data_IF_802683011968
#
_entry.id   IF_802683011968
#
_cell.length_a   1.000
_cell.length_b   1.000
_cell.length_c   1.000
_cell.angle_alpha   90.00
_cell.angle_beta   90.00
_cell.angle_gamma   90.00
#
_symmetry.space_group_name_H-M   'P 1'
#
loop_
_entity.id
_entity.type
_entity.pdbx_description
1 polymer ?
#
# COMPACT_ATOMS: atom_id res chain seq x y z
N UNK A 1 -41.87 30.80 -51.77
CA UNK A 1 -42.70 30.09 -50.92
C UNK A 1 -41.94 29.42 -50.36
N UNK A 2 -41.98 29.97 -48.59
CA UNK A 2 -41.32 29.83 -47.32
C UNK A 2 -41.16 28.07 -47.46
N UNK A 3 -40.28 28.01 -46.58
CA UNK A 3 -39.90 26.71 -45.55
C UNK A 3 -38.58 26.88 -44.57
N UNK A 4 -39.03 27.26 -43.48
CA UNK A 4 -38.11 27.28 -42.26
C UNK A 4 -37.90 25.93 -41.98
N UNK A 5 -37.28 25.90 -41.37
CA UNK A 5 -36.47 25.05 -39.48
C UNK A 5 -35.39 23.75 -40.21
N UNK A 6 -34.06 24.91 -39.79
CA UNK A 6 -33.05 24.11 -38.27
C UNK A 6 -32.58 22.56 -37.91
N UNK A 7 -31.06 22.71 -37.78
CA UNK A 7 -30.50 21.19 -37.48
C UNK A 7 -30.22 20.57 -36.42
N UNK A 8 -30.33 19.59 -36.51
CA UNK A 8 -28.81 19.13 -35.08
C UNK A 8 -28.37 17.69 -35.70
N UNK A 9 -26.93 17.75 -35.30
CA UNK A 9 -26.49 16.56 -34.34
C UNK A 9 -25.90 15.39 -34.96
N UNK A 10 -25.02 14.58 -34.82
CA UNK A 10 -24.51 13.27 -34.46
C UNK A 10 -24.81 11.89 -34.33
N UNK A 11 -23.71 11.47 -34.55
CA UNK A 11 -24.21 9.45 -34.57
C UNK A 11 -23.41 8.60 -36.07
N UNK A 12 -22.20 8.21 -35.83
CA UNK A 12 -21.47 7.01 -35.90
C UNK A 12 -22.56 6.07 -37.08
N UNK A 13 -22.30 6.03 -38.24
CA UNK A 13 -21.59 4.39 -38.98
C UNK A 13 -20.51 3.94 -39.03
N UNK A 14 -20.18 2.83 -38.62
CA UNK A 14 -19.25 1.82 -39.44
C UNK A 14 -18.97 1.89 -40.70
N UNK A 15 -17.39 2.09 -41.30
CA UNK A 15 -17.09 1.47 -42.40
C UNK A 15 -15.69 0.83 -42.10
N UNK A 16 -15.47 -0.32 -41.90
CA UNK A 16 -13.88 -1.23 -41.77
C UNK A 16 -14.06 -1.41 -42.98
N UNK A 17 -12.87 -1.40 -44.04
CA UNK A 17 -12.13 -1.44 -44.76
C UNK A 17 -10.64 -1.30 -45.06
N UNK A 18 -10.00 -2.48 -44.27
CA UNK A 18 -8.68 -2.69 -45.10
C UNK A 18 -7.35 -1.73 -44.29
N UNK A 19 -6.97 -2.39 -43.12
CA UNK A 19 -5.46 -2.09 -43.34
C UNK A 19 -4.66 -3.06 -43.83
N UNK A 20 -3.97 -2.67 -44.51
CA UNK A 20 -2.67 -3.06 -45.15
C UNK A 20 -1.97 -3.57 -43.70
N UNK A 21 -1.51 -5.04 -44.04
CA UNK A 21 -0.34 -5.25 -43.22
C UNK A 21 0.68 -5.34 -43.70
N UNK A 22 1.84 -4.22 -43.60
CA UNK A 22 3.52 -4.90 -44.13
C UNK A 22 4.35 -5.90 -42.37
N UNK A 23 4.79 -7.14 -42.89
CA UNK A 23 5.35 -7.53 -41.97
C UNK A 23 6.21 -6.63 -41.11
N UNK A 24 6.15 -6.57 -39.48
CA UNK A 24 7.17 -6.58 -38.98
C UNK A 24 7.20 -7.33 -37.34
N UNK A 25 8.21 -8.21 -37.04
CA UNK A 25 8.24 -9.02 -35.97
C UNK A 25 8.08 -7.54 -34.50
N UNK A 26 7.18 -7.65 -34.24
CA UNK A 26 6.92 -6.85 -32.91
C UNK A 26 5.73 -6.95 -31.84
N UNK A 27 5.58 -8.92 -32.00
CA UNK A 27 4.99 -8.89 -31.32
C UNK A 27 5.73 -9.65 -29.87
N UNK A 28 5.14 -9.31 -28.60
CA UNK A 28 4.33 -8.26 -28.35
C UNK A 28 4.86 -8.07 -26.95
N UNK A 29 5.32 -6.63 -26.63
CA UNK A 29 4.80 -6.12 -25.08
C UNK A 29 3.50 -6.17 -24.85
N UNK A 30 2.87 -6.69 -24.33
CA UNK A 30 1.44 -6.37 -23.86
C UNK A 30 1.46 -4.87 -22.84
N UNK A 31 0.71 -3.77 -23.29
CA UNK A 31 0.37 -2.70 -22.68
C UNK A 31 0.79 -2.53 -21.71
N UNK A 32 2.03 -1.60 -21.47
CA UNK A 32 2.56 -1.84 -19.89
C UNK A 32 1.57 -2.23 -18.84
N UNK A 33 0.56 -1.23 -18.96
CA UNK A 33 -0.83 -1.77 -18.34
C UNK A 33 -1.05 -3.06 -17.54
N UNK A 34 -1.13 -4.41 -18.38
CA UNK A 34 -1.22 -5.50 -18.39
C UNK A 34 -0.18 -5.92 -17.23
N UNK A 35 0.84 -5.68 -17.52
CA UNK A 35 1.81 -6.53 -16.85
C UNK A 35 1.87 -6.04 -15.12
N UNK A 36 1.43 -4.50 -15.29
CA UNK A 36 1.50 -3.96 -14.11
C UNK A 36 0.42 -4.19 -12.90
N UNK A 37 -0.66 -4.79 -13.45
CA UNK A 37 -1.39 -4.89 -12.62
C UNK A 37 -1.35 -6.54 -12.25
N UNK A 38 -0.13 -7.95 -12.59
CA UNK A 38 0.14 -8.63 -12.35
C UNK A 38 1.12 -8.62 -11.30
N UNK A 39 1.77 -7.74 -11.76
CA UNK A 39 3.24 -7.64 -10.71
C UNK A 39 2.82 -6.60 -9.21
N UNK A 40 2.17 -5.94 -9.32
CA UNK A 40 1.49 -5.40 -8.15
C UNK A 40 2.24 -3.86 -8.23
N UNK A 41 3.53 -3.71 -8.49
CA UNK A 41 3.95 -2.54 -9.00
C UNK A 41 3.89 -1.94 -10.57
N UNK A 42 4.96 -0.80 -11.02
CA UNK A 42 4.62 -0.03 -12.37
C UNK A 42 5.85 0.68 -12.64
N UNK A 43 6.72 0.43 -13.60
CA UNK A 43 7.84 1.38 -13.92
C UNK A 43 7.60 2.94 -14.17
N UNK A 44 8.23 3.69 -13.52
CA UNK A 44 8.22 5.70 -13.77
C UNK A 44 9.39 6.11 -14.03
N UNK A 45 9.17 7.05 -14.58
CA UNK A 45 10.79 8.16 -14.85
C UNK A 45 10.53 9.08 -13.88
N UNK A 46 11.63 9.00 -12.63
CA UNK A 46 11.77 10.05 -12.07
C UNK A 46 12.17 11.40 -12.73
N UNK A 47 12.67 12.32 -11.88
CA UNK A 47 13.54 13.57 -12.43
C UNK A 47 14.21 14.18 -12.70
N UNK A 48 15.08 12.88 -12.57
CA UNK A 48 16.85 12.62 -13.62
C UNK A 48 16.70 11.60 -14.35
N UNK A 49 15.03 11.21 -15.40
CA UNK A 49 15.48 10.51 -16.22
C UNK A 49 15.33 9.03 -15.84
N UNK A 50 15.51 8.36 -14.75
CA UNK A 50 15.89 7.52 -14.55
C UNK A 50 14.36 6.36 -14.16
N UNK A 51 14.35 5.06 -14.40
CA UNK A 51 12.99 4.06 -14.34
C UNK A 51 13.31 3.67 -12.90
N UNK A 52 12.04 3.98 -12.14
CA UNK A 52 12.01 3.69 -10.65
C UNK A 52 10.67 3.07 -10.78
N UNK A 53 10.27 1.93 -9.82
CA UNK A 53 9.34 1.46 -9.46
C UNK A 53 8.24 1.98 -8.46
N UNK A 54 6.87 2.01 -8.64
CA UNK A 54 5.83 2.74 -7.54
C UNK A 54 4.84 0.98 -7.36
N UNK A 55 4.60 0.78 -6.30
CA UNK A 55 3.49 0.42 -5.96
C UNK A 55 2.38 0.81 -6.21
N UNK A 56 1.47 -0.53 -6.49
CA UNK A 56 -0.05 -0.31 -6.94
C UNK A 56 -0.70 0.64 -5.71
N UNK A 57 -1.81 1.54 -5.89
CA UNK A 57 -2.01 2.55 -4.92
C UNK A 57 -3.52 1.29 -4.34
N UNK A 58 -3.52 1.51 -3.12
CA UNK A 58 -4.47 0.65 -1.94
C UNK A 58 -6.01 0.94 -3.01
N UNK A 59 -6.40 0.81 -3.60
CA UNK A 59 -7.57 0.26 -3.56
C UNK A 59 -8.92 0.31 -2.47
N UNK A 60 -9.06 -0.59 -1.54
CA UNK A 60 -9.88 -0.89 -1.09
C UNK A 60 -10.19 0.25 -0.18
N UNK A 61 -11.20 0.71 0.11
CA UNK A 61 -11.70 1.49 1.09
C UNK A 61 -11.52 1.10 2.27
N UNK A 62 -11.16 1.97 3.29
CA UNK A 62 -10.82 1.41 5.12
C UNK A 62 -12.27 1.13 5.73
N UNK A 63 -12.21 -0.15 6.36
CA UNK A 63 -13.25 -0.53 7.20
C UNK A 63 -13.65 0.59 8.53
N UNK A 64 -14.99 0.85 8.75
CA UNK A 64 -14.79 1.29 9.76
C UNK A 64 -14.30 0.72 10.89
N UNK A 65 -14.02 -0.45 11.53
CA UNK A 65 -13.10 -0.81 12.38
C UNK A 65 -11.35 -0.43 12.38
N UNK A 66 -11.23 -0.54 10.79
CA UNK A 66 -9.64 -0.07 10.66
C UNK A 66 -9.62 1.62 10.88
N UNK A 67 -10.63 1.99 10.71
CA UNK A 67 -10.49 3.72 10.78
C UNK A 67 -10.68 4.27 12.40
N UNK A 68 -11.59 3.26 13.18
CA UNK A 68 -11.46 3.32 14.71
C UNK A 68 -9.87 2.76 15.63
N UNK A 69 -9.19 1.78 14.88
CA UNK A 69 -8.37 1.44 15.34
C UNK A 69 -7.37 2.28 15.05
N UNK A 70 -6.96 2.97 13.98
CA UNK A 70 -6.31 4.20 13.37
C UNK A 70 -6.43 5.21 14.52
N UNK A 71 -7.75 5.48 14.60
CA UNK A 71 -7.71 6.80 15.87
C UNK A 71 -6.88 6.25 16.75
N UNK A 72 -7.33 5.11 17.50
CA UNK A 72 -6.35 4.86 18.97
C UNK A 72 -5.05 4.39 18.61
N UNK A 73 -4.49 3.89 17.19
CA UNK A 73 -3.48 4.15 17.16
C UNK A 73 -2.55 5.73 17.13
N UNK A 74 -2.77 6.50 16.40
CA UNK A 74 -2.60 8.27 16.68
C UNK A 74 -2.15 8.81 18.05
N UNK A 75 -3.53 8.23 18.87
CA UNK A 75 -3.92 9.01 20.26
C UNK A 75 -2.32 7.78 21.62
N UNK A 76 -2.02 6.87 20.86
CA UNK A 76 -0.94 6.00 21.83
C UNK A 76 0.71 5.84 20.90
N UNK A 77 0.36 6.12 20.06
CA UNK A 77 1.67 6.32 19.11
C UNK A 77 2.34 7.64 18.50
N UNK A 78 3.71 7.71 18.58
CA UNK A 78 4.08 9.39 17.80
C UNK A 78 4.39 8.49 16.45
N UNK A 79 4.95 7.97 16.17
CA UNK A 79 5.01 6.96 14.81
C UNK A 79 4.30 5.75 14.90
N UNK A 80 3.82 5.47 13.50
CA UNK A 80 3.77 3.64 13.05
C UNK A 80 4.30 4.00 11.86
N UNK A 81 5.34 2.92 11.58
CA UNK A 81 6.13 3.10 10.27
C UNK A 81 6.06 1.63 9.85
N UNK A 82 5.58 1.61 8.92
CA UNK A 82 6.11 0.13 8.22
C UNK A 82 7.30 0.28 7.14
N UNK A 83 8.02 -0.63 7.00
CA UNK A 83 9.62 -0.81 6.21
C UNK A 83 8.77 -2.05 5.09
N UNK A 84 8.75 -1.63 4.23
CA UNK A 84 8.78 -2.88 3.24
C UNK A 84 9.12 -2.41 1.46
N UNK A 85 8.68 -3.28 0.27
CA UNK A 85 9.44 -3.04 -0.73
C UNK A 85 8.63 -3.05 -1.29
N UNK A 86 8.52 -2.11 -3.02
CA UNK A 86 7.39 -1.92 -3.98
C UNK A 86 7.35 -3.48 -4.43
N UNK A 87 7.81 -4.43 -4.79
CA UNK A 87 7.60 -5.40 -5.00
C UNK A 87 7.11 -6.80 -4.34
N UNK A 88 7.67 -6.15 -2.50
CA UNK A 88 6.77 -7.20 -1.85
C UNK A 88 5.31 -7.42 -2.01
N UNK A 89 4.63 -8.56 -2.19
CA UNK A 89 3.11 -8.99 -2.60
C UNK A 89 2.71 -8.83 -1.11
N UNK A 90 2.87 -9.26 0.28
CA UNK A 90 2.67 -9.30 1.42
C UNK A 90 2.59 -7.63 2.01
N UNK A 91 3.91 -6.75 1.58
CA UNK A 91 3.68 -5.41 1.70
C UNK A 91 2.21 -4.81 1.01
N UNK A 92 2.06 -5.20 -0.30
CA UNK A 92 0.87 -4.40 -0.94
C UNK A 92 -0.31 -5.12 -0.28
N UNK A 93 -0.63 -6.49 0.60
CA UNK A 93 -1.62 -6.96 0.89
C UNK A 93 -1.86 -6.65 2.39
N UNK A 94 -0.64 -6.52 2.99
CA UNK A 94 -0.88 -5.06 4.26
C UNK A 94 -1.27 -4.25 3.82
N UNK A 95 -1.35 -2.98 3.25
CA UNK A 95 -1.51 -2.36 2.60
C UNK A 95 -3.50 -2.04 2.39
N UNK A 96 -3.96 -3.24 1.74
CA UNK A 96 -5.19 -3.49 1.46
C UNK A 96 -5.61 -3.90 2.49
N UNK A 97 -5.21 -4.56 3.75
CA UNK A 97 -6.20 -4.76 4.89
C UNK A 97 -5.81 -3.41 6.19
N UNK A 98 -5.24 -2.64 6.19
CA UNK A 98 -5.78 -1.14 6.49
C UNK A 98 -6.81 -0.54 5.61
N UNK A 99 -6.76 -0.42 4.44
CA UNK A 99 -7.46 0.03 3.54
C UNK A 99 -6.91 1.97 3.06
N UNK A 100 -7.28 2.53 2.40
CA UNK A 100 -7.01 3.54 1.60
C UNK A 100 -6.89 4.90 2.44
N UNK A 101 -7.98 4.97 2.98
CA UNK A 101 -7.98 6.12 4.54
C UNK A 101 -7.02 6.27 5.27
N UNK A 102 -6.81 5.21 5.91
CA UNK A 102 -6.48 4.73 6.99
C UNK A 102 -4.59 4.73 6.70
N UNK A 103 -4.18 3.91 5.50
CA UNK A 103 -2.81 4.12 4.91
C UNK A 103 -2.42 5.13 4.79
N UNK A 104 -3.08 6.17 4.36
CA UNK A 104 -2.49 7.62 3.58
C UNK A 104 -2.27 8.63 4.63
N UNK A 105 -3.41 8.33 5.93
CA UNK A 105 -3.19 9.58 6.86
C UNK A 105 -2.43 9.18 8.51
N UNK A 106 -2.22 7.97 8.55
CA UNK A 106 -1.66 6.87 9.84
C UNK A 106 -0.15 6.61 9.57
N UNK A 107 -0.26 6.08 8.42
CA UNK A 107 1.42 5.20 8.65
C UNK A 107 2.52 5.73 7.69
N UNK A 108 3.39 5.91 8.23
CA UNK A 108 4.74 6.43 7.59
C UNK A 108 5.20 4.90 7.18
N UNK A 109 5.46 4.95 5.58
CA UNK A 109 5.61 4.14 4.64
C UNK A 109 7.59 4.19 4.75
N UNK A 110 8.28 3.47 4.83
CA UNK A 110 9.79 3.22 4.27
C UNK A 110 10.11 2.28 3.36
N UNK A 111 10.56 2.87 1.84
CA UNK A 111 10.77 1.97 1.00
C UNK A 111 12.03 1.61 1.15
N UNK A 112 12.56 0.19 1.29
CA UNK A 112 13.62 -0.53 1.76
C UNK A 112 14.08 -0.97 0.18
N UNK A 113 13.94 -0.95 -1.08
CA UNK A 113 14.47 -1.47 -2.32
C UNK A 113 15.03 -0.29 -2.86
N UNK A 114 15.94 -0.51 -3.41
CA UNK A 114 16.92 0.73 -4.06
C UNK A 114 16.18 1.48 -5.34
N UNK A 115 15.72 0.23 -6.22
CA UNK A 115 14.67 0.93 -7.59
C UNK A 115 13.21 1.56 -7.17
N UNK A 116 12.97 1.06 -6.01
CA UNK A 116 11.57 1.85 -5.61
C UNK A 116 11.50 3.48 -5.46
N UNK A 117 10.75 4.14 -5.91
CA UNK A 117 10.52 5.82 -6.07
C UNK A 117 10.39 6.35 -4.42
N UNK A 118 11.17 7.17 -4.01
CA UNK A 118 11.89 8.01 -3.02
C UNK A 118 12.38 6.41 -1.97
N UNK A 119 12.75 5.91 -2.61
CA UNK A 119 13.79 4.48 -1.49
C UNK A 119 14.56 4.92 -0.63
N UNK A 120 15.08 4.30 0.46
CA UNK A 120 16.15 4.86 0.94
C UNK A 120 16.61 3.21 1.90
N UNK A 121 16.99 2.67 0.92
CA UNK A 121 17.49 1.37 1.32
C UNK A 121 18.71 1.05 2.70
N UNK A 122 19.57 2.59 2.59
CA UNK A 122 20.07 2.93 4.06
C UNK A 122 19.44 2.87 5.25
N UNK A 123 18.23 3.63 5.30
CA UNK A 123 17.69 3.77 6.54
C UNK A 123 17.21 2.27 7.03
N UNK A 124 16.93 1.39 6.02
CA UNK A 124 16.43 -0.04 6.91
C UNK A 124 17.58 -0.84 6.63
N UNK A 125 18.92 -0.72 6.39
CA UNK A 125 20.19 -1.30 7.02
C UNK A 125 20.75 -0.96 8.41
N UNK A 126 20.86 0.34 8.13
CA UNK A 126 21.32 0.31 9.32
C UNK A 126 20.40 1.18 10.57
N UNK A 127 19.31 0.45 10.27
CA UNK A 127 18.35 0.22 11.71
C UNK A 127 18.83 -0.74 12.55
N UNK A 128 18.55 -0.64 13.90
CA UNK A 128 19.12 -1.47 15.03
C UNK A 128 17.49 -1.84 15.58
N UNK A 129 17.37 -3.13 15.51
CA UNK A 129 18.20 -4.27 14.55
C UNK A 129 17.79 -4.34 12.93
N UNK A 130 18.91 -4.33 12.14
CA UNK A 130 18.55 -4.01 10.53
C UNK A 130 17.16 -4.66 10.17
N UNK A 131 16.42 -4.47 9.40
CA UNK A 131 15.59 -4.35 8.80
C UNK A 131 15.44 -5.49 7.41
N UNK A 132 15.62 -6.61 7.83
CA UNK A 132 15.60 -7.99 6.49
C UNK A 132 14.94 -8.64 6.07
N UNK A 133 13.57 -8.52 6.42
CA UNK A 133 12.68 -8.76 6.25
C UNK A 133 11.38 -8.11 6.29
N UNK A 134 10.11 -8.69 4.75
CA UNK A 134 8.97 -7.28 5.07
C UNK A 134 7.92 -7.93 5.25
N UNK A 135 7.02 -7.35 5.09
CA UNK A 135 7.04 -5.79 6.06
C UNK A 135 7.41 -6.34 6.99
N UNK A 136 7.59 -5.24 8.14
CA UNK A 136 8.42 -5.15 9.16
C UNK A 136 7.56 -3.56 9.79
N UNK A 137 7.09 -3.75 10.85
CA UNK A 137 5.97 -2.91 11.51
C UNK A 137 7.12 -1.94 12.51
N UNK A 138 7.06 -0.96 13.10
CA UNK A 138 7.86 -0.37 14.37
C UNK A 138 6.47 0.87 14.50
N UNK A 139 5.66 0.41 15.98
CA UNK A 139 5.04 1.57 16.70
C UNK A 139 5.70 2.08 17.98
N UNK A 140 6.06 3.43 17.55
CA UNK A 140 7.08 4.48 18.82
C UNK A 140 5.57 4.53 19.54
N UNK A 141 5.90 4.56 20.43
CA UNK A 141 4.98 4.67 21.71
C UNK A 141 5.17 6.49 22.29
N UNK A 142 3.67 7.02 22.14
CA UNK A 142 3.84 8.55 23.01
C UNK A 142 4.27 8.58 24.20
N UNK A 143 5.72 8.95 24.67
CA UNK A 143 6.08 9.15 25.82
C UNK A 143 5.54 10.00 26.32
N UNK A 144 4.59 11.47 26.12
CA UNK A 144 4.20 12.64 26.35
C UNK A 144 3.15 12.05 27.59
N UNK A 145 2.24 10.94 27.77
CA UNK A 145 1.49 10.33 28.79
C UNK A 145 1.49 11.09 29.59
N UNK A 146 1.15 12.04 30.36
CA UNK A 146 1.56 12.45 31.85
C UNK A 146 1.13 11.41 32.82
N UNK A 147 1.99 10.95 34.24
CA UNK A 147 2.42 9.86 34.85
C UNK A 147 1.68 10.67 36.07
N UNK A 148 -0.03 10.43 35.91
CA UNK A 148 -0.93 10.26 36.85
C UNK A 148 -0.90 9.54 38.11
N UNK A 149 0.15 8.92 38.81
CA UNK A 149 0.13 7.85 40.00
C UNK A 149 1.60 7.49 40.40
N UNK A 150 1.92 8.18 41.18
CA UNK A 150 3.42 7.20 42.08
C UNK A 150 3.57 6.12 42.02
N UNK A 151 5.00 5.36 41.49
CA UNK A 151 5.42 3.98 41.96
C UNK A 151 5.18 2.55 41.24
N UNK A 152 4.89 2.54 40.08
CA UNK A 152 4.81 1.65 39.01
C UNK A 152 5.93 2.14 37.71
N UNK A 153 7.40 2.44 38.15
CA UNK A 153 8.78 2.46 37.69
C UNK A 153 8.52 2.18 35.76
N UNK A 154 9.13 2.69 35.09
CA UNK A 154 10.30 3.14 34.16
C UNK A 154 10.31 1.84 33.30
N UNK A 155 9.02 1.20 32.90
CA UNK A 155 9.17 0.66 31.92
C UNK A 155 9.32 1.26 30.93
N UNK A 156 10.32 1.66 30.39
CA UNK A 156 10.62 2.64 28.90
C UNK A 156 9.77 1.90 28.05
N UNK A 157 8.57 2.50 27.50
CA UNK A 157 7.91 2.08 26.74
C UNK A 157 8.59 1.72 25.35
N UNK A 158 8.96 0.65 25.07
CA UNK A 158 9.94 0.00 24.13
C UNK A 158 8.67 0.12 22.84
N UNK A 159 9.76 0.23 21.51
CA UNK A 159 9.17 0.57 20.37
C UNK A 159 8.45 -1.34 20.14
N UNK A 160 6.91 -1.33 19.54
CA UNK A 160 6.54 -2.81 18.91
C UNK A 160 7.20 -2.84 17.67
N UNK A 161 7.86 -3.80 17.36
CA UNK A 161 8.23 -4.14 16.49
C UNK A 161 7.59 -5.42 15.94
N UNK A 162 6.52 -5.41 14.85
CA UNK A 162 6.36 -6.86 14.27
C UNK A 162 6.85 -6.96 12.72
N UNK A 163 7.24 -7.99 12.85
CA UNK A 163 7.62 -8.84 11.09
C UNK A 163 6.85 -9.80 10.35
N UNK A 164 6.49 -9.59 9.41
CA UNK A 164 5.33 -10.35 8.44
C UNK A 164 4.37 -9.37 8.23
N UNK A 165 3.42 -10.12 7.61
CA UNK A 165 2.18 -9.69 7.38
C UNK A 165 1.04 -9.80 8.23
N UNK A 166 0.82 -9.08 8.64
CA UNK A 166 -0.58 -8.78 9.93
C UNK A 166 -1.99 -8.68 9.51
N UNK A 167 -2.93 -9.89 10.27
CA UNK A 167 -3.86 -9.28 10.70
C UNK A 167 -4.77 -7.73 11.12
N UNK A 168 -6.02 -7.41 10.64
CA UNK A 168 -6.14 -6.24 12.07
C UNK A 168 -6.28 -6.35 13.29
N UNK A 169 -6.92 -7.80 13.38
CA UNK A 169 -6.57 -8.00 15.10
C UNK A 169 -5.33 -8.43 15.42
N UNK A 170 -4.60 -8.86 14.71
CA UNK A 170 -3.09 -9.20 15.25
C UNK A 170 -2.84 -8.02 15.70
N UNK A 171 -2.65 -6.72 14.92
CA UNK A 171 -2.09 -5.47 15.01
C UNK A 171 -3.11 -4.61 16.11
N UNK A 172 -4.26 -5.03 16.17
CA UNK A 172 -4.92 -4.68 17.38
C UNK A 172 -4.35 -5.06 18.91
N UNK A 173 -4.12 -6.65 18.84
CA UNK A 173 -3.78 -7.31 20.02
C UNK A 173 -2.32 -6.89 20.41
N UNK A 174 -1.16 -7.23 19.60
CA UNK A 174 -0.43 -6.88 19.78
C UNK A 174 0.25 -5.14 20.15
N UNK A 175 -0.75 -4.19 19.64
CA UNK A 175 -0.63 -2.42 20.17
C UNK A 175 -1.70 -2.25 21.25
N UNK A 176 -2.27 -3.31 22.12
CA UNK A 176 -3.65 -3.12 23.07
C UNK A 176 -4.47 -2.70 23.07
N UNK A 177 -4.98 -2.29 21.67
CA UNK A 177 -6.23 -1.88 21.81
C UNK A 177 -7.56 -2.88 22.25
N UNK A 178 -8.34 -1.92 22.97
CA UNK A 178 -9.15 -2.58 23.87
C UNK A 178 -10.74 -2.44 22.87
N UNK A 179 -10.65 -2.36 21.98
CA UNK A 179 -12.22 -2.75 20.86
C UNK A 179 -11.84 -4.13 20.46
N UNK A 180 -12.91 -4.40 19.81
CA UNK A 180 -13.17 -5.57 19.28
C UNK A 180 -12.62 -5.78 17.54
N UNK A 181 -12.26 -6.51 17.26
CA UNK A 181 -12.13 -6.67 15.59
C UNK A 181 -12.37 -7.61 15.32
N UNK A 182 -13.45 -7.36 14.34
CA UNK A 182 -14.35 -8.92 13.79
C UNK A 182 -13.72 -9.32 12.55
N UNK A 183 -12.62 -10.15 12.28
CA UNK A 183 -12.07 -10.63 10.79
C UNK A 183 -12.63 -11.03 9.94
N UNK A 184 -14.16 -11.34 10.18
CA UNK A 184 -15.20 -11.99 9.09
C UNK A 184 -15.26 -10.50 8.32
N UNK A 185 -15.18 -9.20 8.98
CA UNK A 185 -15.60 -8.16 7.83
C UNK A 185 -13.94 -7.83 6.95
N UNK A 186 -13.06 -8.28 7.05
CA UNK A 186 -12.06 -8.03 6.68
C UNK A 186 -11.93 -9.30 5.13
N UNK A 187 -12.55 -10.27 4.78
CA UNK A 187 -12.46 -11.61 4.17
C UNK A 187 -12.14 -10.87 2.88
N UNK A 188 -12.65 -9.83 2.36
CA UNK A 188 -12.65 -9.34 0.97
C UNK A 188 -11.58 -8.53 0.33
N UNK A 189 -10.20 -9.39 1.19
CA UNK A 189 -8.51 -8.55 0.36
C UNK A 189 -7.93 -9.61 -0.57
N UNK A 190 -7.88 -8.93 -1.84
CA UNK A 190 -7.55 -8.94 -3.04
C UNK A 190 -6.43 -10.07 -2.78
N UNK A 191 -6.40 -11.30 -2.99
CA UNK A 191 -5.10 -12.24 -2.93
C UNK A 191 -4.21 -11.33 -3.79
N UNK A 192 -3.19 -11.26 -3.78
CA UNK A 192 -2.09 -10.45 -5.07
C UNK A 192 -1.28 -11.57 -5.58
N UNK A 193 -1.01 -11.36 -6.62
CA UNK A 193 -0.83 -12.67 -7.80
C UNK A 193 0.85 -12.16 -6.92
N UNK A 194 1.83 -13.59 -6.79
CA UNK A 194 2.72 -13.32 -6.01
C UNK A 194 2.83 -13.82 -4.63
N UNK A 195 1.99 -14.00 -3.86
CA UNK A 195 1.68 -14.78 -2.46
C UNK A 195 2.41 -15.25 -2.50
N UNK A 196 2.71 -16.49 -3.54
CA UNK A 196 3.32 -17.86 -3.50
C UNK A 196 4.33 -18.07 -3.78
N UNK A 197 5.44 -17.03 -3.77
CA UNK A 197 6.42 -17.39 -3.67
C UNK A 197 7.06 -17.63 -2.10
N UNK A 198 7.15 -18.63 -2.09
CA UNK A 198 7.63 -19.64 -0.94
C UNK A 198 8.86 -18.97 -0.76
N UNK A 199 9.22 -18.46 0.44
CA UNK A 199 10.56 -18.44 0.87
C UNK A 199 10.98 -20.27 0.84
N UNK A 200 11.90 -20.42 0.27
CA UNK A 200 13.13 -21.72 0.57
C UNK A 200 14.23 -20.87 1.37
#
# INVERSE_FOLDING_TARGET
NTTTILPPSQQQQQQQKHYFLPNSLANAAPPIAVIAEELGYFPVTNNKGQTVFVPKRVSRPSSPQAVEFAQYLKQKYSSITLYGAYWCPHCARQKEILGREVWSSTVQYTECAPKGYRATPQVCQLHQPPIDGYPTWIFQPNRKSKQQGRRQQQQQQQPIVLSGEQSLSSLAKATGYPGVIDESLEENVPNLVGANSACR
#
